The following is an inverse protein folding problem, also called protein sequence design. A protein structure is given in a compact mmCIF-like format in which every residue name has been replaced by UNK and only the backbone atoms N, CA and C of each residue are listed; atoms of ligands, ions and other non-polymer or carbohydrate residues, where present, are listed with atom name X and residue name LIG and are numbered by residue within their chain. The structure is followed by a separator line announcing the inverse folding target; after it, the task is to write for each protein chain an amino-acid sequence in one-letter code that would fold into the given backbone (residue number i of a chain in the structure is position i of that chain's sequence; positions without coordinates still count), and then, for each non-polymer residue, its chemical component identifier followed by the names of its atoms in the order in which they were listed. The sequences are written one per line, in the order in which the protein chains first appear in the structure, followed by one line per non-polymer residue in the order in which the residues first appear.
data_IF_476999184418
#
_entry.id   IF_476999184418
#
_cell.length_a   1.000
_cell.length_b   1.000
_cell.length_c   1.000
_cell.angle_alpha   90.00
_cell.angle_beta   90.00
_cell.angle_gamma   90.00
#
_symmetry.space_group_name_H-M   'P 1'
#
loop_
_entity.id
_entity.type
_entity.pdbx_description
1 polymer ?
#
# COMPACT_ATOMS: atom_id res chain seq x y z
N UNK A 1 -11.78 -14.53 27.17
CA UNK A 1 -11.49 -13.88 26.56
C UNK A 1 -9.72 -13.91 26.68
N UNK A 2 -8.99 -14.75 26.20
CA UNK A 2 -7.59 -14.80 26.94
C UNK A 2 -6.93 -14.00 25.39
N UNK A 3 -6.91 -12.79 25.88
CA UNK A 3 -5.71 -11.91 25.05
C UNK A 3 -4.32 -13.20 24.67
N UNK A 4 -3.99 -13.48 23.51
CA UNK A 4 -3.14 -14.02 23.38
C UNK A 4 -1.53 -13.17 23.67
N UNK A 5 -1.98 -12.05 24.27
CA UNK A 5 -0.57 -11.35 24.49
C UNK A 5 -0.55 -11.07 25.85
N UNK A 6 -1.31 -11.60 27.07
CA UNK A 6 -1.00 -11.44 28.16
C UNK A 6 0.43 -11.76 28.46
N UNK A 7 1.11 -11.55 29.67
CA UNK A 7 2.03 -11.64 29.55
C UNK A 7 2.20 -13.08 30.12
N UNK A 8 1.77 -13.45 31.24
CA UNK A 8 1.67 -14.82 31.23
C UNK A 8 1.34 -16.19 30.81
N UNK A 9 0.39 -15.70 30.09
CA UNK A 9 0.22 -16.84 28.63
C UNK A 9 0.59 -16.73 27.48
N UNK A 10 1.84 -15.38 27.33
CA UNK A 10 2.95 -15.20 26.64
C UNK A 10 4.15 -16.04 26.68
N UNK A 11 4.55 -15.95 28.59
CA UNK A 11 5.64 -16.33 29.22
C UNK A 11 5.25 -18.17 28.49
N UNK A 12 4.27 -18.57 29.30
CA UNK A 12 4.20 -19.72 29.02
C UNK A 12 4.19 -20.62 27.64
N UNK A 13 3.84 -19.73 26.92
CA UNK A 13 3.75 -20.15 25.32
C UNK A 13 5.24 -20.48 24.86
N UNK A 14 6.09 -19.19 25.17
CA UNK A 14 7.20 -18.82 24.83
C UNK A 14 8.35 -20.15 25.55
N UNK A 15 7.86 -20.35 27.03
CA UNK A 15 9.14 -21.52 27.92
C UNK A 15 8.68 -22.99 26.69
N UNK A 16 7.29 -22.98 26.33
CA UNK A 16 7.25 -24.58 25.52
C UNK A 16 7.60 -24.53 24.06
N UNK A 17 7.89 -23.35 23.59
CA UNK A 17 7.93 -23.46 22.01
C UNK A 17 9.62 -23.40 21.65
N UNK A 18 10.19 -23.93 21.09
CA UNK A 18 11.32 -24.05 20.48
C UNK A 18 12.25 -22.74 19.92
N UNK A 19 11.27 -22.58 18.58
CA UNK A 19 11.43 -21.27 17.70
C UNK A 19 10.20 -20.30 17.46
N UNK A 20 10.16 -19.29 17.23
CA UNK A 20 9.40 -18.57 16.46
C UNK A 20 8.35 -18.84 15.70
N UNK A 21 8.32 -19.95 14.61
CA UNK A 21 7.03 -20.34 14.30
C UNK A 21 6.39 -21.47 14.69
N UNK A 22 6.70 -21.87 16.18
CA UNK A 22 6.54 -23.21 17.04
C UNK A 22 5.33 -22.01 17.71
N UNK A 23 5.93 -21.34 18.73
CA UNK A 23 5.07 -19.79 19.31
C UNK A 23 4.03 -19.47 18.00
N UNK A 24 4.27 -18.99 16.66
CA UNK A 24 3.08 -18.24 16.18
C UNK A 24 1.91 -19.54 15.94
N UNK A 25 2.64 -20.75 15.83
CA UNK A 25 1.28 -21.83 15.87
C UNK A 25 0.59 -22.24 16.61
N UNK A 26 1.45 -21.99 18.03
CA UNK A 26 0.48 -22.08 19.17
C UNK A 26 -0.08 -21.19 20.00
N UNK A 27 -0.30 -19.82 19.33
CA UNK A 27 -0.78 -18.86 19.63
C UNK A 27 -1.69 -18.67 18.64
N UNK A 28 -1.78 -19.70 17.29
CA UNK A 28 -2.92 -19.87 16.37
C UNK A 28 -2.79 -18.55 15.44
N UNK A 29 -1.75 -18.09 15.57
CA UNK A 29 -1.05 -16.56 14.48
C UNK A 29 -0.74 -17.26 13.14
N UNK A 30 -1.46 -16.80 11.75
CA UNK A 30 -0.48 -16.88 11.12
C UNK A 30 0.71 -16.59 10.64
N UNK A 31 1.67 -17.86 9.95
CA UNK A 31 3.05 -16.82 10.11
C UNK A 31 3.42 -15.97 8.80
N UNK A 32 3.50 -15.21 9.38
CA UNK A 32 3.78 -13.50 8.76
C UNK A 32 5.07 -13.00 9.31
N UNK A 33 5.64 -12.23 8.65
CA UNK A 33 7.15 -11.59 8.63
C UNK A 33 6.93 -9.87 9.61
N UNK A 34 5.32 -9.66 9.67
CA UNK A 34 4.75 -8.43 10.46
C UNK A 34 4.24 -9.18 11.44
N UNK A 35 3.84 -10.14 11.63
CA UNK A 35 3.20 -10.85 12.59
C UNK A 35 4.62 -11.27 13.55
N UNK A 36 5.12 -11.68 13.16
CA UNK A 36 6.46 -12.23 13.98
C UNK A 36 7.87 -11.09 14.42
N UNK A 37 7.04 -9.36 13.82
CA UNK A 37 8.08 -8.42 14.16
C UNK A 37 7.15 -7.68 15.51
N UNK A 38 5.86 -7.86 15.14
CA UNK A 38 5.18 -7.51 16.53
C UNK A 38 5.01 -8.55 18.08
N UNK A 39 4.96 -9.59 17.22
CA UNK A 39 5.47 -10.30 19.04
C UNK A 39 6.46 -10.71 19.52
N UNK A 40 7.79 -10.48 18.36
CA UNK A 40 9.23 -9.96 18.81
C UNK A 40 9.41 -8.44 20.12
N UNK A 41 8.35 -7.97 19.53
CA UNK A 41 8.58 -6.52 19.92
C UNK A 41 7.45 -6.60 21.45
N UNK A 42 6.79 -7.43 21.04
CA UNK A 42 5.91 -7.57 22.83
C UNK A 42 6.71 -8.62 23.73
N UNK A 43 7.27 -9.40 23.46
CA UNK A 43 8.26 -10.30 24.09
C UNK A 43 9.46 -9.56 24.54
N UNK A 44 9.71 -8.94 23.90
CA UNK A 44 10.69 -7.89 24.52
C UNK A 44 10.14 -7.00 25.63
N UNK A 45 9.26 -6.24 25.15
CA UNK A 45 8.63 -5.18 25.81
C UNK A 45 8.58 -6.10 27.44
N UNK A 46 7.99 -7.31 27.29
CA UNK A 46 7.68 -8.11 28.28
C UNK A 46 8.57 -8.75 29.21
N UNK A 47 10.03 -8.71 28.68
CA UNK A 47 11.00 -9.14 29.25
C UNK A 47 11.59 -10.21 29.44
N UNK A 48 10.61 -11.47 28.16
CA UNK A 48 10.54 -12.83 28.66
C UNK A 48 11.63 -13.10 27.44
N UNK A 49 12.25 -14.50 28.10
CA UNK A 49 13.66 -15.28 27.92
C UNK A 49 13.05 -15.76 26.72
N UNK A 50 14.19 -15.56 26.00
CA UNK A 50 13.87 -16.18 24.54
C UNK A 50 15.39 -16.94 23.77
N UNK A 51 16.32 -17.22 25.16
CA UNK A 51 17.67 -17.83 24.21
C UNK A 51 17.55 -19.39 24.45
N UNK A 52 16.72 -19.67 24.90
CA UNK A 52 16.51 -21.02 24.39
C UNK A 52 15.69 -20.91 23.07
N UNK A 53 14.89 -20.33 22.23
CA UNK A 53 14.32 -20.69 20.87
C UNK A 53 15.14 -20.81 20.35
N UNK A 54 15.83 -22.07 19.63
CA UNK A 54 16.40 -21.95 18.41
C UNK A 54 16.43 -21.59 17.49
N UNK A 55 18.16 -20.57 17.65
CA UNK A 55 18.38 -19.22 16.82
C UNK A 55 18.40 -20.43 15.60
N UNK A 56 17.52 -20.80 14.64
CA UNK A 56 18.03 -21.02 13.10
C UNK A 56 18.24 -19.74 12.45
N UNK A 57 19.27 -19.43 13.11
CA UNK A 57 19.80 -18.18 11.99
C UNK A 57 21.89 -19.43 11.60
N UNK A 58 21.18 -19.95 10.56
CA UNK A 58 22.65 -20.18 9.62
C UNK A 58 24.39 -20.28 10.84
N UNK A 59 24.19 -20.76 11.60
CA UNK A 59 25.33 -20.98 12.34
C UNK A 59 25.45 -22.65 12.07
N UNK A 60 26.16 -23.04 11.60
CA UNK A 60 26.53 -24.22 11.05
C UNK A 60 26.37 -24.60 9.63
N UNK A 61 26.47 -23.62 9.08
CA UNK A 61 26.12 -24.19 7.48
C UNK A 61 27.38 -24.11 6.93
N UNK A 62 28.28 -23.16 7.55
CA UNK A 62 29.73 -23.22 7.14
C UNK A 62 30.68 -23.32 8.31
N UNK A 63 31.43 -23.91 8.74
CA UNK A 63 32.29 -23.70 10.45
C UNK A 63 33.39 -22.79 9.56
N UNK A 64 33.99 -22.25 10.30
CA UNK A 64 34.85 -21.06 10.17
C UNK A 64 36.13 -21.33 9.55
N UNK A 65 36.45 -22.93 10.10
CA UNK A 65 37.83 -23.39 9.47
C UNK A 65 37.51 -24.75 7.94
N UNK A 66 35.79 -24.59 7.89
CA UNK A 66 35.89 -25.34 6.19
C UNK A 66 36.10 -23.90 5.43
N UNK A 67 35.21 -22.81 6.17
CA UNK A 67 35.56 -21.70 5.30
C UNK A 67 37.30 -21.10 4.98
N UNK A 68 38.26 -21.80 5.92
CA UNK A 68 39.49 -20.98 6.02
C UNK A 68 40.13 -22.30 4.99
N UNK A 69 39.71 -23.35 5.15
CA UNK A 69 40.52 -24.54 4.13
C UNK A 69 39.97 -23.93 2.50
N UNK A 70 38.78 -23.76 2.20
CA UNK A 70 38.42 -23.73 1.57
C UNK A 70 38.36 -22.52 0.81
N UNK A 71 39.23 -21.40 1.26
CA UNK A 71 39.30 -20.06 1.14
C UNK A 71 41.15 -20.25 0.55
N UNK A 72 41.40 -20.82 1.64
CA UNK A 72 43.11 -21.14 0.92
C UNK A 72 43.36 -22.23 -0.21
N UNK A 73 42.78 -22.55 -0.76
CA UNK A 73 42.66 -23.88 -1.76
C UNK A 73 41.99 -23.38 -3.02
N UNK A 74 41.77 -22.53 -3.02
CA UNK A 74 40.67 -21.76 -4.04
C UNK A 74 40.95 -20.49 -4.20
N UNK A 75 40.64 -20.07 -5.88
CA UNK A 75 41.20 -19.03 -6.62
C UNK A 75 39.78 -18.14 -6.79
N UNK A 76 38.84 -17.93 -6.58
CA UNK A 76 37.54 -17.79 -6.95
C UNK A 76 36.46 -18.14 -5.39
N UNK A 77 35.41 -17.11 -5.03
CA UNK A 77 34.57 -17.22 -3.95
C UNK A 77 33.60 -18.25 -4.53
N UNK A 78 33.72 -18.09 -6.13
CA UNK A 78 32.87 -19.49 -7.21
C UNK A 78 33.33 -20.77 -6.38
N UNK A 79 34.55 -21.01 -6.70
CA UNK A 79 34.97 -22.43 -6.17
C UNK A 79 34.91 -22.91 -4.80
N UNK A 80 35.28 -21.23 -3.84
CA UNK A 80 34.89 -21.91 -2.08
C UNK A 80 33.58 -22.50 -2.15
N UNK A 81 32.25 -21.65 -2.93
CA UNK A 81 30.67 -22.45 -2.61
C UNK A 81 30.76 -23.35 -2.68
N UNK A 82 31.53 -23.96 -4.52
CA UNK A 82 31.64 -25.12 -4.60
C UNK A 82 31.96 -26.40 -3.80
N UNK A 83 33.55 -26.17 -3.36
CA UNK A 83 33.54 -27.30 -2.11
C UNK A 83 33.26 -27.13 -1.07
N UNK A 84 32.48 -26.24 -0.35
CA UNK A 84 31.33 -26.04 0.69
C UNK A 84 30.29 -26.83 0.01
N UNK A 85 29.94 -27.22 -1.25
CA UNK A 85 28.96 -27.90 -1.44
C UNK A 85 27.54 -27.20 -1.61
N UNK A 86 27.67 -25.61 -1.94
CA UNK A 86 27.15 -24.75 -2.10
C UNK A 86 26.63 -24.61 -3.68
N UNK A 87 24.99 -24.62 -4.03
CA UNK A 87 25.02 -23.62 -4.66
C UNK A 87 25.27 -22.26 -5.32
N UNK A 88 26.44 -22.22 -6.51
CA UNK A 88 27.02 -20.38 -6.28
C UNK A 88 26.01 -20.02 -6.78
N UNK A 89 24.78 -19.39 -6.04
CA UNK A 89 24.19 -18.11 -6.21
C UNK A 89 24.47 -16.72 -5.62
N UNK A 90 24.21 -15.78 -6.51
CA UNK A 90 25.03 -14.24 -6.35
C UNK A 90 24.14 -14.27 -4.63
N UNK A 91 23.38 -14.67 -3.88
CA UNK A 91 23.14 -14.40 -2.34
C UNK A 91 23.98 -15.37 -1.61
N UNK A 92 24.47 -16.51 -2.28
CA UNK A 92 25.47 -17.55 -1.28
C UNK A 92 26.57 -16.94 -1.35
N UNK A 93 27.11 -16.93 -2.67
CA UNK A 93 28.24 -16.01 -2.62
C UNK A 93 28.84 -14.58 -1.85
N UNK A 94 27.62 -13.56 -1.72
CA UNK A 94 27.72 -12.64 -0.87
C UNK A 94 27.97 -12.99 0.21
N UNK A 95 26.90 -14.12 0.86
CA UNK A 95 26.88 -14.93 2.31
C UNK A 95 28.40 -15.23 2.93
N UNK A 96 28.88 -15.92 1.99
CA UNK A 96 30.64 -16.37 1.29
C UNK A 96 31.51 -15.74 2.39
N UNK A 97 31.44 -14.34 1.68
CA UNK A 97 32.56 -12.97 1.58
C UNK A 97 32.10 -12.54 2.52
N UNK A 98 30.89 -12.30 3.02
CA UNK A 98 30.48 -11.85 4.83
C UNK A 98 31.14 -12.27 5.79
N UNK A 99 30.69 -13.93 5.55
CA UNK A 99 31.46 -14.79 6.53
C UNK A 99 33.00 -14.95 6.66
N UNK A 100 33.67 -14.55 5.46
CA UNK A 100 35.18 -14.71 5.44
C UNK A 100 35.37 -13.99 5.77
N UNK A 101 35.18 -12.02 5.70
CA UNK A 101 35.81 -11.27 6.15
C UNK A 101 35.32 -10.78 7.80
N UNK A 102 34.07 -11.51 8.14
CA UNK A 102 33.93 -11.38 9.59
C UNK A 102 34.80 -12.44 10.26
N UNK A 103 35.45 -13.62 10.10
CA UNK A 103 35.60 -14.46 10.18
C UNK A 103 37.97 -14.22 10.47
N UNK A 104 38.02 -12.90 9.01
CA UNK A 104 39.59 -12.27 9.54
C UNK A 104 40.12 -13.02 8.13
N UNK A 105 39.31 -13.98 7.15
CA UNK A 105 40.29 -15.36 6.53
C UNK A 105 40.88 -14.04 5.58
N UNK A 106 41.88 -14.15 5.74
CA UNK A 106 42.59 -13.70 4.18
C UNK A 106 41.95 -14.00 2.88
N UNK A 107 41.57 -12.96 1.72
CA UNK A 107 41.12 -13.12 0.28
C UNK A 107 41.96 -12.25 -0.20
N UNK A 108 42.68 -12.26 -0.22
CA UNK A 108 43.61 -10.91 -1.24
C UNK A 108 44.22 -11.75 -2.54
N UNK A 109 44.25 -12.79 -2.64
CA UNK A 109 44.62 -13.67 -3.57
C UNK A 109 43.41 -14.13 -5.01
N UNK A 110 42.37 -13.52 -4.42
CA UNK A 110 41.33 -13.78 -5.45
C UNK A 110 41.04 -13.20 -6.54
N UNK A 111 40.48 -13.83 -7.76
CA UNK A 111 41.26 -13.32 -8.72
C UNK A 111 39.22 -12.32 -8.95
N UNK A 112 39.57 -11.18 -8.64
CA UNK A 112 38.04 -10.01 -8.45
C UNK A 112 37.92 -9.41 -6.91
N UNK A 113 38.66 -9.79 -5.84
CA UNK A 113 38.51 -9.24 -4.39
C UNK A 113 38.85 -8.17 -4.81
N UNK A 114 39.11 -7.65 -5.09
CA UNK A 114 39.93 -6.00 -5.69
C UNK A 114 38.97 -6.36 -7.33
N UNK A 115 37.34 -5.88 -7.08
CA UNK A 115 36.86 -5.21 -7.85
C UNK A 115 37.51 -3.90 -8.65
N UNK A 116 38.17 -3.67 -9.83
CA UNK A 116 39.09 -2.66 -10.41
C UNK A 116 37.69 -1.81 -10.28
N UNK A 117 37.91 -0.87 -9.30
CA UNK A 117 36.97 0.55 -9.23
C UNK A 117 37.04 0.94 -10.30
N UNK A 118 35.85 1.42 -11.44
CA UNK A 118 35.69 2.09 -12.31
C UNK A 118 36.13 3.51 -12.22
N UNK A 119 37.39 3.49 -12.10
CA UNK A 119 37.80 4.80 -12.26
C UNK A 119 36.60 5.85 -13.33
N UNK A 120 36.30 6.93 -13.11
CA UNK A 120 35.10 7.88 -14.06
C UNK A 120 36.26 8.22 -15.00
N UNK A 121 36.27 8.48 -16.44
CA UNK A 121 36.70 9.45 -16.73
C UNK A 121 36.38 10.99 -16.69
N UNK A 122 36.41 11.17 -15.70
CA UNK A 122 36.10 12.49 -15.59
C UNK A 122 36.54 13.36 -14.40
N UNK A 123 37.26 14.58 -14.45
CA UNK A 123 37.95 15.45 -13.68
C UNK A 123 36.72 16.07 -12.49
N UNK A 124 37.48 16.10 -11.30
CA UNK A 124 37.16 17.10 -10.64
C UNK A 124 36.23 18.02 -10.72
N UNK A 125 36.65 18.92 -12.02
CA UNK A 125 35.86 20.19 -12.03
C UNK A 125 34.42 19.92 -12.53
N UNK A 126 34.64 18.74 -13.73
CA UNK A 126 33.56 18.51 -14.65
C UNK A 126 32.41 17.56 -13.75
N UNK A 127 32.84 16.81 -12.97
CA UNK A 127 32.26 16.19 -12.38
C UNK A 127 31.51 17.27 -11.18
N UNK A 128 32.12 18.38 -10.84
CA UNK A 128 31.35 19.13 -10.22
C UNK A 128 30.35 20.30 -11.12
N UNK A 129 30.66 20.53 -11.89
CA UNK A 129 30.04 21.19 -12.46
C UNK A 129 28.59 20.44 -13.37
N UNK A 130 28.41 18.89 -13.63
CA UNK A 130 27.36 18.26 -13.89
C UNK A 130 26.30 18.42 -12.32
N UNK A 131 27.20 18.21 -11.31
CA UNK A 131 26.38 17.89 -9.69
C UNK A 131 25.76 19.43 -9.73
N UNK A 132 26.23 20.19 -10.19
CA UNK A 132 25.73 21.47 -9.71
C UNK A 132 24.60 21.84 -10.96
N UNK A 133 24.97 21.40 -11.84
CA UNK A 133 23.33 21.62 -12.95
C UNK A 133 22.48 20.40 -13.37
N UNK A 134 22.51 19.72 -11.94
CA UNK A 134 21.81 18.53 -11.98
C UNK A 134 20.83 18.36 -10.85
N UNK A 135 19.89 17.99 -10.47
CA UNK A 135 19.31 17.76 -8.95
C UNK A 135 19.03 16.42 -8.89
N UNK A 136 19.82 15.38 -9.42
CA UNK A 136 19.97 13.57 -8.76
C UNK A 136 21.07 13.61 -9.63
N UNK A 137 21.42 12.31 -9.07
CA UNK A 137 22.82 11.33 -9.61
C UNK A 137 21.93 10.50 -11.09
N UNK A 138 20.95 10.69 -11.30
CA UNK A 138 20.70 10.43 -12.52
C UNK A 138 20.97 11.27 -13.34
N UNK A 139 20.63 12.55 -12.86
CA UNK A 139 20.80 13.74 -14.01
C UNK A 139 21.90 14.53 -13.95
N UNK A 140 23.43 14.02 -13.37
CA UNK A 140 24.60 13.88 -13.16
C UNK A 140 25.05 13.22 -14.23
N UNK A 141 24.44 11.72 -14.03
CA UNK A 141 24.68 11.00 -15.03
C UNK A 141 24.30 11.28 -16.61
N UNK A 142 23.64 11.84 -16.89
CA UNK A 142 23.27 11.83 -18.49
C UNK A 142 23.72 13.22 -18.67
N UNK A 143 23.92 14.67 -18.21
CA UNK A 143 24.69 15.15 -18.05
C UNK A 143 26.09 15.04 -18.74
N UNK A 144 26.71 14.12 -18.08
CA UNK A 144 27.72 13.43 -18.17
C UNK A 144 28.16 12.64 -19.56
N UNK A 145 27.21 12.53 -20.03
CA UNK A 145 26.84 11.16 -21.12
C UNK A 145 26.85 10.18 -20.90
N UNK A 146 26.80 9.40 -19.41
CA UNK A 146 27.06 7.77 -18.71
C UNK A 146 25.63 7.58 -19.00
N UNK A 147 26.04 5.88 -19.72
CA UNK A 147 25.23 5.58 -19.43
C UNK A 147 24.18 5.23 -18.17
N UNK A 148 23.11 4.99 -18.17
CA UNK A 148 22.03 5.07 -16.58
C UNK A 148 22.14 3.59 -16.24
N UNK A 149 22.65 2.82 -15.98
CA UNK A 149 22.19 1.54 -15.08
C UNK A 149 22.89 1.85 -14.13
N UNK A 150 22.44 0.56 -12.50
CA UNK A 150 22.99 0.76 -11.82
C UNK A 150 24.60 0.80 -10.90
N UNK A 151 25.61 0.78 -11.67
CA UNK A 151 26.77 0.21 -11.75
C UNK A 151 27.51 1.37 -11.89
N UNK A 152 27.04 2.22 -13.19
CA UNK A 152 27.49 3.72 -13.44
C UNK A 152 26.98 4.67 -12.49
N UNK A 153 25.57 4.79 -11.77
CA UNK A 153 24.87 5.71 -10.90
C UNK A 153 26.04 4.88 -9.36
N UNK A 154 25.92 4.03 -9.24
CA UNK A 154 27.00 3.51 -8.05
C UNK A 154 28.36 4.48 -8.01
N UNK A 155 29.22 4.01 -9.51
CA UNK A 155 30.32 4.41 -9.23
C UNK A 155 30.57 6.18 -9.42
N UNK A 156 29.48 6.90 -10.13
CA UNK A 156 29.54 8.09 -10.21
C UNK A 156 28.94 8.69 -8.47
N UNK A 157 27.68 7.92 -7.54
CA UNK A 157 27.91 8.52 -6.55
C UNK A 157 29.10 8.16 -5.63
N UNK A 158 30.19 7.23 -5.78
CA UNK A 158 31.38 7.24 -4.91
C UNK A 158 32.27 8.48 -5.49
N UNK A 159 32.18 8.09 -6.99
CA UNK A 159 33.76 9.47 -7.21
C UNK A 159 33.25 10.79 -6.96
N UNK A 160 31.93 11.32 -6.64
CA UNK A 160 31.22 12.66 -6.00
C UNK A 160 31.52 12.77 -4.21
N UNK A 161 31.65 11.72 -4.03
CA UNK A 161 31.96 11.21 -2.82
C UNK A 161 33.63 11.67 -2.35
N UNK A 162 34.14 11.20 -3.29
CA UNK A 162 35.65 10.95 -2.83
C UNK A 162 36.58 11.89 -3.50
N UNK A 163 35.41 12.70 -3.80
CA UNK A 163 35.93 14.37 -4.65
C UNK A 163 35.59 15.54 -3.33
N UNK A 164 34.54 15.16 -2.35
CA UNK A 164 34.01 15.55 -0.97
C UNK A 164 32.65 16.98 -2.31
N UNK A 165 32.33 16.24 -3.27
CA UNK A 165 31.61 17.33 -4.14
C UNK A 165 30.00 17.04 -3.72
N UNK A 166 29.27 18.23 -2.52
CA UNK A 166 28.24 18.19 -1.82
C UNK A 166 27.08 17.55 -3.15
N UNK A 167 26.13 16.88 -2.36
CA UNK A 167 24.97 16.03 -3.29
C UNK A 167 23.80 16.49 -2.17
N UNK A 168 23.62 17.02 -1.39
CA UNK A 168 22.31 17.84 -0.54
C UNK A 168 21.25 18.45 -0.84
N UNK A 169 21.81 19.05 -2.12
CA UNK A 169 20.69 19.49 -2.96
C UNK A 169 19.57 18.85 -3.80
N UNK A 170 20.27 17.24 -4.38
CA UNK A 170 20.06 16.62 -5.30
C UNK A 170 18.07 15.97 -4.35
N UNK A 171 16.95 16.70 -5.20
CA UNK A 171 15.93 16.04 -4.79
C UNK A 171 15.43 14.08 -3.93
N UNK A 172 16.63 13.47 -3.86
CA UNK A 172 16.13 12.85 -3.47
C UNK A 172 17.97 12.34 -2.50
N UNK A 173 18.26 13.12 -1.98
CA UNK A 173 19.06 13.22 -1.07
C UNK A 173 18.57 12.58 0.61
N UNK A 174 19.41 12.00 0.87
CA UNK A 174 19.07 11.10 2.44
C UNK A 174 18.84 12.47 3.09
N UNK A 175 18.06 12.78 3.79
CA UNK A 175 17.81 13.71 4.85
C UNK A 175 18.86 13.36 5.61
N UNK A 176 19.95 13.90 6.42
CA UNK A 176 20.68 13.91 7.49
C UNK A 176 19.78 14.69 8.80
N UNK A 177 19.14 13.94 9.84
CA UNK A 177 17.78 14.00 10.32
C UNK A 177 19.44 14.11 11.41
N UNK A 178 19.58 15.48 12.29
CA UNK A 178 20.64 15.29 13.26
C UNK A 178 19.72 14.94 14.36
N UNK A 179 20.28 13.42 15.11
CA UNK A 179 19.66 12.77 16.42
C UNK A 179 19.74 13.51 17.32
N UNK A 180 20.70 13.92 17.47
CA UNK A 180 20.53 15.48 18.90
C UNK A 180 19.68 16.47 18.47
N UNK A 181 19.21 17.06 17.56
CA UNK A 181 18.40 17.96 17.08
C UNK A 181 16.88 17.29 16.97
N UNK A 182 16.99 16.05 16.42
CA UNK A 182 15.60 15.23 16.90
C UNK A 182 14.91 15.49 17.97
N UNK A 183 15.95 14.75 18.84
CA UNK A 183 15.59 14.53 20.82
C UNK A 183 15.57 15.79 21.17
N UNK A 184 15.84 17.10 20.92
CA UNK A 184 15.70 18.31 21.42
C UNK A 184 14.20 19.28 20.97
N UNK A 185 13.75 18.66 19.77
CA UNK A 185 12.82 18.82 18.99
C UNK A 185 11.09 18.60 18.96
N UNK A 186 11.35 16.96 19.26
CA UNK A 186 10.19 15.98 19.85
C UNK A 186 9.25 16.45 21.05
N UNK A 187 10.08 16.47 22.26
CA UNK A 187 9.35 17.45 23.77
C UNK A 187 8.60 18.68 23.06
N UNK A 188 8.80 19.62 22.10
CA UNK A 188 8.38 20.98 21.89
C UNK A 188 7.25 20.84 20.93
N UNK A 189 7.46 19.73 19.84
CA UNK A 189 6.48 19.64 18.96
C UNK A 189 5.27 19.03 19.19
N UNK A 190 4.28 20.08 18.85
CA UNK A 190 2.62 19.22 18.86
C UNK A 190 2.10 18.12 17.93
N UNK A 191 3.19 17.99 16.90
CA UNK A 191 2.63 17.24 15.34
C UNK A 191 4.05 17.06 14.58
N UNK A 192 4.15 16.21 13.58
CA UNK A 192 5.30 15.38 12.87
C UNK A 192 5.43 17.15 12.07
N UNK A 193 4.40 17.98 11.61
CA UNK A 193 4.58 18.77 10.92
C UNK A 193 5.44 19.93 11.47
N UNK A 194 5.20 19.69 13.05
CA UNK A 194 5.67 21.00 13.86
C UNK A 194 7.27 20.65 13.73
N UNK A 195 7.49 19.33 13.82
CA UNK A 195 8.54 18.46 13.89
C UNK A 195 9.28 18.70 12.80
N UNK A 196 8.74 19.14 11.75
CA UNK A 196 9.75 19.19 10.65
C UNK A 196 9.75 20.47 10.04
N UNK A 197 8.98 21.67 10.60
CA UNK A 197 8.79 22.83 10.49
C UNK A 197 10.61 23.10 11.44
N UNK A 198 10.72 23.21 12.87
CA UNK A 198 11.33 22.91 13.92
C UNK A 198 12.97 22.69 13.26
N UNK A 199 13.08 21.47 12.51
CA UNK A 199 14.42 21.03 11.81
C UNK A 199 14.21 21.41 10.98
N UNK A 200 13.62 22.62 10.12
CA UNK A 200 14.08 23.21 8.48
C UNK A 200 13.72 22.25 7.05
N UNK A 201 12.82 21.07 7.69
CA UNK A 201 12.47 19.91 6.43
C UNK A 201 11.00 20.93 6.28
N UNK A 202 11.58 20.15 5.05
CA UNK A 202 10.00 20.87 4.19
C UNK A 202 8.87 19.45 4.70
N UNK A 203 8.16 20.27 5.20
CA UNK A 203 6.92 19.60 5.42
C UNK A 203 5.94 18.75 4.00
N UNK A 204 6.37 17.62 3.82
CA UNK A 204 5.83 16.72 2.63
C UNK A 204 5.72 15.03 3.07
N UNK A 205 5.02 14.19 2.06
CA UNK A 205 4.24 13.13 3.04
C UNK A 205 5.89 12.08 2.83
N UNK A 206 7.46 12.37 1.65
CA UNK A 206 7.94 12.01 2.01
C UNK A 206 9.13 11.62 3.54
N UNK A 207 9.31 12.82 3.66
CA UNK A 207 10.32 13.90 4.74
C UNK A 207 8.89 13.24 5.92
N UNK A 208 7.64 13.53 5.81
CA UNK A 208 6.74 12.96 7.47
C UNK A 208 7.15 11.32 7.10
N UNK A 209 7.15 10.37 6.29
CA UNK A 209 7.22 8.90 6.06
C UNK A 209 8.84 8.82 6.45
N UNK A 210 9.98 9.36 6.32
CA UNK A 210 11.57 9.12 6.93
C UNK A 210 11.68 9.67 8.10
N UNK A 211 10.83 10.93 8.73
CA UNK A 211 11.30 11.05 10.33
C UNK A 211 10.30 10.51 11.03
N UNK A 212 8.91 9.92 10.69
CA UNK A 212 7.90 8.90 11.04
C UNK A 212 9.13 7.56 11.88
N UNK A 213 10.10 7.14 10.87
CA UNK A 213 10.60 5.72 10.52
C UNK A 213 11.99 6.13 11.41
N UNK A 214 12.29 7.48 11.83
CA UNK A 214 13.90 8.02 12.37
C UNK A 214 13.50 8.02 13.53
N UNK A 215 11.93 8.11 14.12
CA UNK A 215 11.51 8.63 15.74
C UNK A 215 11.13 7.18 16.04
N UNK A 216 10.88 6.49 15.19
CA UNK A 216 10.51 4.83 15.77
C UNK A 216 12.08 4.30 16.15
N UNK A 217 12.58 3.84 15.26
CA UNK A 217 14.08 3.36 15.69
C UNK A 217 14.81 4.29 16.63
N UNK A 218 14.55 5.34 17.05
CA UNK A 218 15.04 6.09 18.24
C UNK A 218 14.29 5.86 19.05
N UNK A 219 13.04 5.43 19.14
CA UNK A 219 12.31 5.29 20.47
C UNK A 219 11.76 6.20 21.26
N UNK A 220 11.59 7.59 20.57
CA UNK A 220 11.03 8.83 21.00
C UNK A 220 9.68 8.61 21.49
N UNK A 221 9.21 8.88 22.42
CA UNK A 221 7.49 9.35 22.67
C UNK A 221 7.08 10.29 22.56
N UNK A 222 5.89 10.22 21.39
CA UNK A 222 5.08 10.97 20.60
C UNK A 222 3.57 10.79 20.46
N UNK A 223 3.36 10.56 21.63
CA UNK A 223 1.93 9.82 22.70
C UNK A 223 1.16 11.24 22.46
N UNK A 224 2.25 12.73 22.78
CA UNK A 224 1.39 13.66 22.87
C UNK A 224 0.86 14.50 21.45
N UNK A 225 1.73 14.10 20.70
CA UNK A 225 1.11 14.69 19.03
C UNK A 225 -0.28 14.59 18.92
N UNK A 226 -0.52 16.05 18.95
CA UNK A 226 -2.03 16.02 18.34
C UNK A 226 -2.57 15.28 17.32
N UNK A 227 -2.91 13.93 17.45
CA UNK A 227 -4.49 13.38 16.24
C UNK A 227 -4.95 14.33 15.91
N UNK A 228 -5.35 15.40 15.22
CA UNK A 228 -6.68 15.68 14.58
C UNK A 228 -7.30 14.24 13.69
N UNK A 229 -8.39 13.82 14.63
CA UNK A 229 -9.48 13.13 13.59
C UNK A 229 -9.04 13.75 11.91
N UNK A 230 -9.09 13.40 11.17
CA UNK A 230 -10.01 13.52 10.00
C UNK A 230 -10.83 13.29 10.08
N UNK A 231 -11.57 14.75 9.62
CA UNK A 231 -13.16 14.65 10.28
C UNK A 231 -14.14 14.15 9.60
N UNK A 232 -14.85 13.29 9.76
CA UNK A 232 -15.62 12.38 9.42
C UNK A 232 -16.38 13.75 9.03
N UNK A 233 -16.41 14.33 7.59
CA UNK A 233 -17.26 14.67 6.89
C UNK A 233 -18.75 14.52 7.44
N UNK A 234 -19.41 15.38 7.98
CA UNK A 234 -20.65 15.52 8.63
C UNK A 234 -21.54 14.48 7.14
N UNK A 235 -22.23 13.81 7.24
CA UNK A 235 -23.22 13.22 6.02
C UNK A 235 -24.18 14.21 5.58
N UNK A 236 -23.63 14.65 4.21
CA UNK A 236 -24.63 15.62 3.54
C UNK A 236 -26.17 15.33 4.05
N UNK A 237 -26.44 16.24 4.63
CA UNK A 237 -28.24 15.78 4.08
C UNK A 237 -29.10 15.69 2.72
N UNK A 238 -29.17 14.34 2.86
CA UNK A 238 -28.94 14.02 1.21
C UNK A 238 -30.77 14.41 1.21
N UNK A 239 -30.76 15.21 0.17
CA UNK A 239 -32.23 15.96 -0.41
C UNK A 239 -33.53 15.09 -0.93
N UNK A 240 -34.56 15.03 -0.42
CA UNK A 240 -35.29 14.21 -0.80
C UNK A 240 -35.81 14.23 -2.58
N UNK A 241 -35.63 13.26 -3.12
CA UNK A 241 -36.14 12.89 -4.51
C UNK A 241 -37.21 12.91 -4.98
N UNK A 242 -37.86 12.59 -3.95
CA UNK A 242 -39.71 12.39 -4.97
C UNK A 242 -40.23 13.94 -5.11
N UNK A 243 -40.12 14.94 -4.63
CA UNK A 243 -40.63 16.15 -5.62
C UNK A 243 -39.98 16.29 -7.01
N UNK A 244 -38.99 16.04 -6.77
CA UNK A 244 -38.22 16.46 -8.56
C UNK A 244 -38.57 15.12 -9.50
N UNK A 245 -38.76 13.33 -9.25
CA UNK A 245 -39.04 12.67 -9.79
C UNK A 245 -40.30 12.08 -10.01
N UNK A 246 -41.32 12.54 -9.04
CA UNK A 246 -43.12 12.05 -9.22
C UNK A 246 -43.72 12.94 -9.80
N UNK A 247 -43.71 13.55 -10.69
CA UNK A 247 -44.02 14.87 -11.83
C UNK A 247 -44.14 14.49 -13.52
N UNK A 248 -44.69 15.43 -13.31
CA UNK A 248 -45.35 15.31 -15.06
C UNK A 248 -44.11 16.16 -15.98
N UNK A 249 -43.35 15.63 -16.70
CA UNK A 249 -42.59 16.16 -17.81
C UNK A 249 -42.66 16.13 -18.92
N UNK A 250 -41.83 17.68 -19.35
CA UNK A 250 -42.05 18.04 -20.69
C UNK A 250 -41.94 17.05 -22.35
N UNK A 251 -42.33 17.46 -22.66
CA UNK A 251 -42.10 16.48 -23.95
C UNK A 251 -41.16 16.51 -24.47
N UNK A 252 -40.49 15.32 -25.42
CA UNK A 252 -39.15 15.32 -25.14
C UNK A 252 -37.90 15.18 -24.29
N UNK A 253 -38.68 14.78 -22.93
CA UNK A 253 -37.91 14.43 -22.13
C UNK A 253 -37.17 12.71 -22.23
N UNK A 254 -36.07 12.61 -21.60
CA UNK A 254 -35.74 11.09 -21.72
C UNK A 254 -36.27 10.42 -20.80
N UNK A 255 -36.73 9.06 -20.91
CA UNK A 255 -37.50 8.21 -20.37
C UNK A 255 -36.83 8.26 -18.60
N UNK A 256 -37.36 8.05 -17.64
CA UNK A 256 -37.15 8.45 -16.11
C UNK A 256 -36.17 7.40 -15.90
N UNK A 257 -34.95 7.32 -15.11
CA UNK A 257 -33.98 5.87 -14.89
C UNK A 257 -35.23 5.24 -13.75
N UNK A 258 -35.28 4.14 -14.03
CA UNK A 258 -36.55 3.00 -12.98
C UNK A 258 -36.00 3.32 -11.18
N UNK A 259 -34.64 3.17 -11.88
CA UNK A 259 -33.93 2.75 -9.98
C UNK A 259 -34.44 4.96 -9.24
N UNK A 260 -34.33 5.36 -9.89
CA UNK A 260 -35.04 6.45 -9.28
C UNK A 260 -36.42 6.67 -9.03
N UNK A 261 -37.39 6.05 -10.13
CA UNK A 261 -38.58 5.80 -9.71
C UNK A 261 -38.87 4.94 -8.62
N UNK A 262 -38.65 3.52 -8.03
CA UNK A 262 -38.33 3.43 -7.16
C UNK A 262 -37.84 3.64 -5.59
N UNK A 263 -36.61 4.58 -5.91
CA UNK A 263 -36.54 5.73 -4.97
C UNK A 263 -37.26 6.36 -4.75
N UNK A 264 -38.31 7.31 -5.54
CA UNK A 264 -39.28 7.99 -5.05
C UNK A 264 -40.21 7.36 -4.51
N UNK A 265 -40.91 6.26 -4.78
CA UNK A 265 -41.97 5.38 -4.31
C UNK A 265 -41.48 5.07 -3.24
N UNK A 266 -40.91 4.52 -2.75
CA UNK A 266 -40.10 4.14 -1.49
C UNK A 266 -40.50 5.47 -0.12
N UNK A 267 -39.66 6.61 -0.84
CA UNK A 267 -39.78 8.04 -0.05
C UNK A 267 -40.69 8.54 0.36
N UNK A 268 -41.68 8.38 -0.92
CA UNK A 268 -43.67 8.90 -0.35
C UNK A 268 -44.28 7.41 0.35
N UNK A 269 -43.35 6.34 1.07
CA UNK A 269 -44.15 5.47 1.72
C UNK A 269 -44.78 4.96 0.74
N UNK A 270 -45.01 4.25 -0.59
CA UNK A 270 -45.36 3.41 -1.57
C UNK A 270 -45.03 1.81 -0.94
N UNK A 271 -46.34 1.32 -0.26
CA UNK A 271 -45.89 -0.27 -0.45
C UNK A 271 -45.11 -1.10 -1.48
N UNK A 272 -44.10 -1.75 -1.40
CA UNK A 272 -43.64 -2.86 -2.70
C UNK A 272 -44.47 -3.98 -2.31
N UNK A 273 -46.05 -3.59 -2.92
CA UNK A 273 -46.80 -4.50 -3.48
C UNK A 273 -47.29 -4.86 -4.78
N UNK A 274 -47.40 -5.59 -5.41
CA UNK A 274 -48.47 -5.68 -6.60
C UNK A 274 -49.70 -5.14 -6.61
N UNK A 275 -50.10 -4.12 -7.09
CA UNK A 275 -51.43 -3.55 -6.81
C UNK A 275 -52.87 -4.14 -7.56
N UNK A 276 -52.54 -5.34 -8.06
CA UNK A 276 -53.61 -6.24 -8.50
C UNK A 276 -53.51 -7.66 -7.90
N UNK A 277 -52.28 -8.16 -7.47
CA UNK A 277 -52.54 -9.37 -6.79
C UNK A 277 -52.12 -9.92 -5.42
N UNK A 278 -51.82 -8.07 -4.75
CA UNK A 278 -51.26 -8.17 -3.71
C UNK A 278 -49.81 -8.74 -3.37
N UNK A 279 -49.23 -9.48 -4.18
CA UNK A 279 -48.00 -9.86 -3.81
C UNK A 279 -46.45 -8.97 -3.64
N UNK A 280 -45.79 -9.19 -2.90
CA UNK A 280 -45.11 -8.60 -1.83
C UNK A 280 -43.40 -8.40 -2.78
N UNK A 281 -43.41 -9.20 -4.00
CA UNK A 281 -42.16 -9.14 -4.49
C UNK A 281 -41.93 -10.76 -4.18
N UNK A 282 -42.46 -12.19 -3.79
CA UNK A 282 -41.94 -13.16 -3.46
C UNK A 282 -42.72 -14.10 -5.01
N UNK A 283 -42.02 -14.80 -5.49
CA UNK A 283 -42.76 -16.28 -6.39
C UNK A 283 -41.50 -17.32 -5.54
N UNK A 284 -42.59 -18.48 -5.67
CA UNK A 284 -41.78 -19.65 -5.17
C UNK A 284 -40.68 -19.05 -3.96
N UNK A 285 -40.46 -18.91 -3.26
CA UNK A 285 -39.89 -18.86 -1.87
C UNK A 285 -38.69 -17.91 -2.08
N UNK A 286 -39.16 -17.33 -3.50
CA UNK A 286 -37.30 -16.49 -4.16
C UNK A 286 -38.01 -14.48 -4.29
N UNK A 287 -37.21 -13.71 -4.19
CA UNK A 287 -37.51 -12.49 -4.31
C UNK A 287 -37.79 -12.25 -6.06
N UNK A 288 -38.79 -11.49 -6.17
CA UNK A 288 -38.94 -11.24 -7.18
C UNK A 288 -39.28 -9.85 -7.52
N UNK A 289 -38.63 -8.65 -8.44
CA UNK A 289 -38.60 -7.68 -8.80
C UNK A 289 -40.11 -7.15 -9.17
N UNK A 290 -40.90 -6.32 -8.27
CA UNK A 290 -42.05 -5.60 -9.05
C UNK A 290 -41.89 -4.59 -9.86
N UNK A 291 -42.75 -4.79 -11.63
CA UNK A 291 -42.49 -3.38 -12.03
C UNK A 291 -42.93 -2.62 -12.04
N UNK A 292 -42.47 -1.14 -12.24
CA UNK A 292 -43.39 0.37 -12.26
C UNK A 292 -44.12 0.28 -13.83
N UNK A 293 -45.33 -0.13 -13.81
CA UNK A 293 -46.47 0.15 -14.24
C UNK A 293 -46.73 1.71 -14.15
N UNK A 294 -46.88 2.53 -15.63
CA UNK A 294 -47.97 3.62 -15.61
C UNK A 294 -49.44 3.33 -16.14
N UNK A 295 -50.28 3.68 -15.22
CA UNK A 295 -51.54 3.77 -15.56
C UNK A 295 -51.90 4.08 -16.89
N UNK A 296 -51.43 5.72 -17.15
CA UNK A 296 -51.69 5.79 -18.82
C UNK A 296 -51.10 5.14 -19.94
N UNK A 297 -50.34 4.24 -19.66
CA UNK A 297 -49.04 3.97 -20.19
C UNK A 297 -47.95 5.31 -20.82
N UNK A 298 -48.38 6.82 -20.27
CA UNK A 298 -47.14 7.44 -20.63
C UNK A 298 -46.15 7.95 -19.37
N UNK A 299 -44.88 7.69 -20.45
CA UNK A 299 -43.70 7.87 -19.21
C UNK A 299 -43.39 9.03 -18.91
N UNK A 300 -43.55 9.88 -19.54
CA UNK A 300 -43.85 11.65 -19.19
C UNK A 300 -44.39 11.56 -17.96
N UNK A 301 -45.31 10.96 -17.69
CA UNK A 301 -46.53 11.15 -16.36
C UNK A 301 -46.32 10.27 -15.52
N UNK A 302 -44.81 10.65 -14.66
CA UNK A 302 -44.61 9.95 -13.67
C UNK A 302 -44.80 10.54 -11.85
N UNK A 303 -46.52 11.00 -12.06
CA UNK A 303 -46.89 11.30 -11.14
C UNK A 303 -46.80 10.54 -9.98
N UNK A 304 -47.19 10.70 -8.75
CA UNK A 304 -47.51 9.51 -8.17
C UNK A 304 -48.92 8.49 -8.03
N UNK A 305 -49.67 9.16 -8.43
CA UNK A 305 -51.20 8.75 -8.85
C UNK A 305 -51.24 7.85 -10.13
N UNK A 306 -50.30 8.02 -11.29
CA UNK A 306 -50.21 7.67 -12.40
C UNK A 306 -49.21 6.05 -12.05
N UNK A 307 -48.47 6.41 -11.29
CA UNK A 307 -47.01 4.98 -10.75
C UNK A 307 -48.10 4.09 -9.75
N UNK A 308 -47.94 2.40 -10.67
CA UNK A 308 -47.96 1.51 -9.31
C UNK A 308 -47.01 0.52 -9.73
N UNK A 309 -47.22 -0.33 -8.89
CA UNK A 309 -46.09 -1.38 -8.80
C UNK A 309 -47.22 -2.97 -9.09
N UNK A 310 -46.85 -3.58 -10.23
CA UNK A 310 -47.03 -4.97 -10.62
C UNK A 310 -45.86 -5.92 -10.71
N UNK A 311 -46.66 -7.38 -10.09
CA UNK A 311 -45.83 -8.30 -10.28
C UNK A 311 -45.94 -8.91 -11.97
N UNK A 312 -44.90 -9.14 -12.66
CA UNK A 312 -44.00 -9.97 -13.66
C UNK A 312 -46.03 -10.37 -14.39
N UNK A 313 -46.60 -11.20 -13.79
CA UNK A 313 -47.22 -11.35 -14.24
C UNK A 313 -48.84 -11.06 -14.49
N UNK A 314 -49.21 -10.34 -13.31
CA UNK A 314 -50.39 -9.11 -13.33
C UNK A 314 -49.99 -8.12 -14.05
N UNK A 315 -48.60 -7.46 -14.64
CA UNK A 315 -48.10 -6.74 -15.45
C UNK A 315 -48.05 -7.10 -17.15
N UNK A 316 -48.22 -8.74 -17.25
CA UNK A 316 -48.49 -9.10 -18.58
C UNK A 316 -50.06 -8.74 -18.93
N UNK A 317 -51.15 -8.48 -18.52
CA UNK A 317 -52.30 -8.45 -18.26
C UNK A 317 -52.75 -7.03 -18.74
N UNK A 318 -52.08 -6.26 -18.72
CA UNK A 318 -52.36 -4.61 -19.05
C UNK A 318 -52.13 -4.47 -19.88
N UNK A 319 -53.09 -3.31 -20.68
CA UNK A 319 -53.22 -2.82 -21.90
C UNK A 319 -51.70 -2.25 -22.05
N UNK A 320 -51.37 -1.63 -21.40
CA UNK A 320 -49.73 -0.65 -22.00
C UNK A 320 -48.87 -1.29 -22.01
N UNK A 321 -49.18 -3.31 -21.68
CA UNK A 321 -47.83 -4.28 -22.20
C UNK A 321 -47.85 -4.42 -23.08
N UNK A 322 -46.68 -3.97 -23.76
CA UNK A 322 -45.71 -4.54 -25.04
C UNK A 322 -46.41 -3.32 -26.21
N UNK A 323 -47.18 -2.41 -25.51
CA UNK A 323 -47.58 -1.19 -26.95
C UNK A 323 -46.27 -1.25 -27.87
N UNK A 324 -46.86 -1.43 -28.74
CA UNK A 324 -45.80 -1.02 -30.16
C UNK A 324 -46.33 0.62 -29.97
N UNK A 325 -44.67 1.18 -30.65
CA UNK A 325 -45.03 2.55 -30.58
C UNK A 325 -46.02 3.08 -31.76
N UNK A 326 -46.60 3.78 -31.93
CA UNK A 326 -47.78 4.24 -33.11
C UNK A 326 -46.82 4.61 -34.01
N UNK A 327 -46.92 4.64 -35.19
CA UNK A 327 -46.11 5.32 -36.44
C UNK A 327 -46.32 6.60 -35.80
N UNK A 328 -44.99 7.06 -35.99
CA UNK A 328 -45.14 8.79 -36.31
C UNK A 328 -45.87 9.50 -37.07
N UNK A 329 -46.06 10.24 -36.86
CA UNK A 329 -47.14 10.75 -37.44
C UNK A 329 -46.04 11.62 -38.64
N UNK A 330 -46.35 11.70 -39.79
CA UNK A 330 -44.90 12.14 -41.13
C UNK A 330 -45.46 13.86 -40.81
N UNK A 331 -44.76 14.30 -39.84
CA UNK A 331 -44.04 15.45 -39.80
C UNK A 331 -43.26 15.76 -40.48
N UNK A 332 -43.50 16.05 -42.26
CA UNK A 332 -42.65 16.61 -43.09
C UNK A 332 -43.42 17.81 -43.58
N UNK A 333 -42.47 18.73 -42.94
CA UNK A 333 -42.85 20.41 -43.44
C UNK A 333 -42.55 19.73 -45.30
N UNK A 334 -44.22 20.93 -45.58
CA UNK A 334 -43.67 21.06 -47.34
C UNK A 334 -42.36 22.22 -47.56
N UNK A 335 -41.78 22.04 -48.05
CA UNK A 335 -40.46 22.51 -48.68
C UNK A 335 -40.95 23.32 -50.03
N UNK A 336 -41.06 24.82 -50.13
CA UNK A 336 -42.08 25.93 -50.96
C UNK A 336 -42.37 24.93 -52.21
#
# INVERSE_FOLDING_TARGET
MNDAYEREALAAAVAESKNWADLMRRLGLRASGGQHRALQAKVKLHGIDTDHFSRRGFRHTYTDEALASAAASSSTVHEVALKLGARPATGTLSHIVRRMSAAGIDTSHFKGAKRDRVELPFTGEELRDAAASSDSIRGTARTLGMIDDGRSRAALARALKKQGISTAHFRNSRLLIPEAALRAAVPVATSYADLMRALGIEVNDVNHRRLRRKVAQLGLDVRHFTRRPWSRRPAATVEPIAPSVLTLRPEGSPRPKRSRLHQALQEVGVPYACADCGNPGEWRGRPITLQIDHVNGDWLDSRRENLRYLCPNCHTLTDTWCRKRPPRADSSPGRP
#
